data_IF_906315019877
#
_entry.id   IF_906315019877
#
_cell.length_a   1.000
_cell.length_b   1.000
_cell.length_c   1.000
_cell.angle_alpha   90.00
_cell.angle_beta   90.00
_cell.angle_gamma   90.00
#
_symmetry.space_group_name_H-M   'P 1'
#
loop_
_entity.id
_entity.type
_entity.pdbx_description
1 polymer ?
#
# COMPACT_ATOMS: atom_id res chain seq x y z
N UNK A 1 -24.60 -48.83 21.79
CA UNK A 1 -23.89 -48.34 20.72
C UNK A 1 -23.36 -47.30 20.67
N UNK A 2 -22.84 -46.73 20.82
CA UNK A 2 -21.56 -45.83 20.63
C UNK A 2 -21.10 -45.29 19.42
N UNK A 3 -21.71 -44.60 18.54
CA UNK A 3 -21.64 -44.04 17.31
C UNK A 3 -20.31 -43.35 16.99
N UNK A 4 -19.16 -44.44 16.35
CA UNK A 4 -17.76 -43.73 16.78
C UNK A 4 -18.06 -42.99 15.57
N UNK A 5 -17.90 -41.52 16.21
CA UNK A 5 -17.39 -39.91 15.34
C UNK A 5 -16.29 -40.20 14.80
N UNK A 6 -16.00 -40.39 13.16
CA UNK A 6 -14.89 -39.79 12.35
C UNK A 6 -14.19 -38.63 12.72
N UNK A 7 -12.59 -38.78 13.60
CA UNK A 7 -12.32 -37.25 13.54
C UNK A 7 -12.74 -36.68 12.27
N UNK A 8 -13.25 -35.56 12.70
CA UNK A 8 -13.62 -34.62 11.24
C UNK A 8 -12.30 -34.16 11.23
N UNK A 9 -12.05 -34.34 9.42
CA UNK A 9 -10.74 -33.85 8.85
C UNK A 9 -10.58 -32.71 9.14
N UNK A 10 -9.73 -31.78 9.78
CA UNK A 10 -9.40 -30.52 9.32
C UNK A 10 -9.58 -30.06 8.09
N UNK A 11 -9.89 -28.44 7.99
CA UNK A 11 -10.47 -27.96 6.27
C UNK A 11 -8.87 -27.78 6.39
N UNK A 12 -8.13 -27.94 5.14
CA UNK A 12 -7.22 -27.39 4.93
C UNK A 12 -7.18 -26.19 4.20
N UNK A 13 -6.74 -24.83 4.94
CA UNK A 13 -6.37 -23.43 4.24
C UNK A 13 -5.09 -23.44 4.05
N UNK A 14 -5.43 -23.08 2.44
CA UNK A 14 -3.90 -22.39 2.07
C UNK A 14 -4.24 -21.12 1.73
N UNK A 15 -3.05 -20.51 1.92
CA UNK A 15 -3.48 -18.82 2.13
C UNK A 15 -1.74 -18.59 0.93
N UNK A 16 -1.91 -18.25 0.06
CA UNK A 16 -0.84 -17.57 -0.95
C UNK A 16 -0.68 -16.18 -1.15
N UNK A 17 0.86 -15.71 -0.53
CA UNK A 17 1.01 -14.43 -0.34
C UNK A 17 1.28 -14.53 1.06
N UNK A 18 2.30 -14.34 1.65
CA UNK A 18 2.84 -13.93 2.67
C UNK A 18 3.30 -12.88 3.47
N UNK A 19 2.70 -11.98 2.60
CA UNK A 19 3.06 -11.00 2.93
C UNK A 19 2.08 -9.86 3.90
N UNK A 20 1.55 -8.72 4.15
CA UNK A 20 1.12 -8.08 5.50
C UNK A 20 -0.12 -8.32 5.67
N UNK A 21 -1.14 -9.15 4.06
CA UNK A 21 -2.65 -10.08 4.51
C UNK A 21 -2.38 -10.91 4.88
N UNK A 22 -1.63 -11.84 3.79
CA UNK A 22 -1.50 -13.11 4.51
C UNK A 22 -1.42 -13.61 5.53
N UNK A 23 0.03 -13.13 6.37
CA UNK A 23 0.61 -13.16 7.79
C UNK A 23 -0.06 -12.57 8.57
N UNK A 24 -1.20 -11.72 8.56
CA UNK A 24 -2.21 -11.68 9.23
C UNK A 24 -3.10 -12.31 9.35
N UNK A 25 -4.06 -12.64 8.42
CA UNK A 25 -4.94 -13.62 8.28
C UNK A 25 -4.53 -14.74 8.81
N UNK A 26 -3.55 -15.38 8.51
CA UNK A 26 -3.00 -16.81 9.03
C UNK A 26 -2.86 -16.62 10.79
N UNK A 27 -2.05 -15.48 10.90
CA UNK A 27 -2.05 -15.33 12.77
C UNK A 27 -3.65 -15.49 13.10
N UNK A 28 -4.52 -14.60 12.83
CA UNK A 28 -5.74 -14.28 13.48
C UNK A 28 -6.46 -15.11 13.12
N UNK A 29 -6.59 -16.12 12.18
CA UNK A 29 -7.29 -17.68 12.13
C UNK A 29 -6.72 -18.56 13.27
N UNK A 30 -5.40 -18.40 13.30
CA UNK A 30 -4.85 -19.78 14.63
C UNK A 30 -5.41 -18.83 15.61
N UNK A 31 -5.70 -17.74 16.18
CA UNK A 31 -6.41 -17.37 17.33
C UNK A 31 -7.84 -17.14 17.41
N UNK A 32 -8.66 -17.92 16.52
CA UNK A 32 -9.86 -17.85 16.24
C UNK A 32 -10.11 -19.44 17.08
N UNK A 33 -11.34 -19.22 17.78
CA UNK A 33 -11.70 -20.13 18.77
C UNK A 33 -12.50 -21.22 18.07
N UNK A 34 -12.71 -22.74 17.82
CA UNK A 34 -13.72 -23.40 18.00
C UNK A 34 -13.28 -23.77 16.36
N UNK A 35 -12.51 -23.01 15.53
CA UNK A 35 -11.77 -23.49 14.35
C UNK A 35 -11.22 -24.65 14.20
N UNK A 36 -11.31 -25.38 13.14
CA UNK A 36 -10.58 -26.38 13.44
C UNK A 36 -9.44 -26.60 11.68
N UNK A 37 -9.10 -25.83 11.76
CA UNK A 37 -7.78 -25.64 10.10
C UNK A 37 -7.15 -25.91 10.68
N UNK A 38 -6.25 -26.66 9.38
CA UNK A 38 -5.12 -26.83 9.17
C UNK A 38 -4.33 -25.36 8.03
N UNK A 39 -3.46 -24.74 8.73
CA UNK A 39 -3.25 -23.31 7.83
C UNK A 39 -2.14 -23.29 7.22
N UNK A 40 -1.77 -23.12 6.32
CA UNK A 40 -0.21 -23.49 5.41
C UNK A 40 -0.25 -22.19 4.41
N UNK A 41 0.71 -21.18 4.61
CA UNK A 41 0.89 -20.13 3.97
C UNK A 41 2.02 -20.43 3.39
N UNK A 42 2.25 -19.75 1.97
CA UNK A 42 3.07 -19.47 1.17
C UNK A 42 3.09 -18.09 0.97
N UNK A 43 4.66 -17.73 0.83
CA UNK A 43 5.28 -16.70 0.21
C UNK A 43 6.61 -17.59 -0.99
N UNK A 44 6.16 -15.85 -1.57
CA UNK A 44 7.56 -15.95 -2.75
C UNK A 44 8.81 -15.44 -2.07
N UNK A 45 9.25 -14.55 -1.18
CA UNK A 45 9.74 -13.67 -0.33
C UNK A 45 10.71 -14.83 0.86
N UNK A 46 11.85 -14.72 1.21
CA UNK A 46 12.49 -15.12 2.29
C UNK A 46 11.61 -14.92 3.51
N UNK A 47 11.80 -13.48 3.71
CA UNK A 47 11.21 -13.12 4.55
C UNK A 47 9.14 -12.82 4.77
N UNK A 48 9.11 -12.98 6.13
CA UNK A 48 7.55 -13.36 5.78
C UNK A 48 7.22 -12.52 7.30
N UNK A 49 5.90 -11.82 7.10
CA UNK A 49 5.46 -11.43 8.27
C UNK A 49 5.82 -10.24 8.79
N UNK A 50 6.43 -9.48 7.85
CA UNK A 50 6.74 -8.11 7.95
C UNK A 50 5.88 -6.89 7.88
N UNK A 51 6.33 -5.59 8.33
CA UNK A 51 5.50 -4.97 7.99
C UNK A 51 5.88 -3.39 7.04
N UNK A 52 5.13 -3.77 5.67
CA UNK A 52 5.65 -2.91 4.63
C UNK A 52 5.68 -1.47 4.45
N UNK A 53 4.94 -1.29 5.21
CA UNK A 53 5.24 0.54 5.57
C UNK A 53 6.09 0.81 6.39
N UNK A 54 6.75 -0.02 6.84
CA UNK A 54 7.92 0.21 7.29
C UNK A 54 9.43 0.36 6.80
N UNK A 55 8.96 -0.50 5.49
CA UNK A 55 10.49 -0.62 4.42
C UNK A 55 10.98 0.76 4.06
N UNK A 56 10.52 1.78 3.97
CA UNK A 56 11.44 3.32 3.83
C UNK A 56 11.79 4.16 5.02
N UNK A 57 11.25 3.17 6.69
CA UNK A 57 11.98 3.77 7.92
C UNK A 57 13.16 3.63 7.85
N UNK A 58 13.20 1.90 7.35
CA UNK A 58 14.65 0.72 7.44
C UNK A 58 15.08 1.39 6.50
N UNK A 59 14.47 1.72 5.14
CA UNK A 59 15.77 2.45 4.14
C UNK A 59 16.20 3.25 4.98
N UNK A 60 15.67 4.27 5.32
CA UNK A 60 16.02 5.40 5.75
C UNK A 60 17.12 5.63 7.28
N UNK A 61 17.30 4.19 7.97
CA UNK A 61 18.14 3.85 8.59
C UNK A 61 17.14 4.60 10.31
N UNK A 62 15.92 4.66 9.93
CA UNK A 62 15.23 5.10 11.17
C UNK A 62 14.99 4.12 12.44
N UNK A 63 14.84 3.11 11.92
CA UNK A 63 14.52 1.86 11.94
C UNK A 63 15.69 0.72 12.08
N UNK A 64 16.21 -0.34 12.91
CA UNK A 64 16.17 -1.63 12.52
C UNK A 64 15.45 -2.89 12.38
N UNK A 65 16.05 -3.79 11.72
CA UNK A 65 15.84 -5.13 11.07
C UNK A 65 14.43 -5.78 12.62
N UNK A 66 14.73 -5.70 13.89
CA UNK A 66 14.29 -6.77 14.93
C UNK A 66 12.45 -5.64 14.69
N UNK A 67 12.57 -4.01 14.23
CA UNK A 67 11.17 -3.69 14.38
C UNK A 67 10.28 -3.75 13.19
N UNK A 68 10.66 -4.59 12.25
CA UNK A 68 9.91 -4.90 10.90
C UNK A 68 9.29 -5.83 10.95
N UNK A 69 8.84 -7.03 12.35
CA UNK A 69 7.85 -7.55 12.23
C UNK A 69 6.56 -7.43 12.66
N UNK A 70 5.33 -7.93 11.25
CA UNK A 70 4.01 -7.50 11.69
C UNK A 70 3.85 -8.65 12.68
N UNK A 71 3.54 -9.96 12.51
CA UNK A 71 3.32 -11.10 12.95
C UNK A 71 5.00 -11.49 13.94
N UNK A 72 4.39 -12.71 14.77
CA UNK A 72 5.55 -13.37 15.52
C UNK A 72 5.17 -14.79 14.36
N UNK A 73 6.11 -15.07 13.66
CA UNK A 73 6.39 -16.34 12.79
C UNK A 73 6.36 -17.72 13.40
N UNK A 74 7.25 -17.09 14.67
CA UNK A 74 7.62 -18.65 15.42
C UNK A 74 6.49 -18.82 16.26
N UNK A 75 5.75 -17.72 16.81
CA UNK A 75 4.23 -18.71 17.35
C UNK A 75 3.10 -19.04 16.35
N UNK A 76 3.42 -18.08 15.19
CA UNK A 76 2.57 -19.06 14.36
C UNK A 76 3.00 -20.08 14.18
N UNK A 77 4.16 -20.91 13.47
CA UNK A 77 5.02 -22.05 13.52
C UNK A 77 4.06 -23.23 14.98
N UNK A 78 4.54 -23.10 15.98
CA UNK A 78 4.81 -23.27 17.39
C UNK A 78 2.82 -23.43 17.58
N UNK A 79 2.25 -22.71 17.02
CA UNK A 79 0.47 -22.95 16.85
C UNK A 79 -0.14 -23.82 15.50
N UNK A 80 0.91 -24.08 14.75
CA UNK A 80 0.53 -25.17 13.81
C UNK A 80 0.41 -24.38 12.73
N UNK A 81 0.82 -23.24 12.27
CA UNK A 81 0.83 -22.68 10.92
C UNK A 81 2.15 -23.52 10.19
N UNK A 82 1.67 -23.99 9.10
CA UNK A 82 2.97 -24.66 7.86
C UNK A 82 3.30 -23.49 7.31
N UNK A 83 4.49 -22.88 7.37
CA UNK A 83 4.95 -21.84 6.24
C UNK A 83 5.66 -22.36 5.71
N UNK A 84 5.78 -21.51 4.12
CA UNK A 84 6.91 -22.16 3.22
C UNK A 84 6.93 -20.76 2.89
N UNK A 85 8.41 -20.55 3.26
CA UNK A 85 9.15 -18.93 2.64
C UNK A 85 9.98 -19.17 1.06
N UNK A 86 9.85 -18.48 0.21
CA UNK A 86 10.99 -18.31 -0.93
C UNK A 86 10.28 -19.42 -1.56
N UNK A 87 9.64 -19.64 -1.76
CA UNK A 87 9.42 -20.86 -2.64
C UNK A 87 7.36 -20.13 -3.43
N UNK A 88 7.75 -19.58 -4.53
CA UNK A 88 6.04 -19.21 -5.37
C UNK A 88 5.65 -20.24 -5.53
N UNK A 89 4.20 -20.20 -5.33
CA UNK A 89 3.53 -21.09 -6.61
C UNK A 89 3.72 -19.88 -7.81
N UNK A 90 3.95 -21.27 -8.72
CA UNK A 90 4.17 -21.09 -9.80
C UNK A 90 2.61 -21.65 -11.14
N UNK A 91 1.96 -22.88 -10.19
CA UNK A 91 0.43 -22.97 -11.04
C UNK A 91 -0.32 -23.43 -10.15
N UNK A 92 -1.49 -23.73 -10.58
CA UNK A 92 -2.55 -24.71 -9.53
C UNK A 92 -3.64 -24.95 -10.53
N UNK A 93 -4.05 -26.25 -9.65
CA UNK A 93 -5.17 -27.27 -10.66
C UNK A 93 -6.64 -26.74 -9.94
N UNK A 94 -7.96 -26.86 -10.22
CA UNK A 94 -8.85 -26.71 -9.61
C UNK A 94 -9.39 -28.16 -9.20
N UNK A 95 -9.54 -28.59 -10.56
CA UNK A 95 -10.21 -29.71 -9.95
C UNK A 95 -9.66 -30.89 -9.11
N UNK A 96 -7.99 -30.94 -8.99
CA UNK A 96 -7.32 -31.73 -8.10
C UNK A 96 -7.53 -30.88 -6.54
N UNK A 97 -7.51 -29.57 -6.20
CA UNK A 97 -7.04 -28.44 -5.66
C UNK A 97 -5.98 -28.53 -5.11
N UNK A 98 -4.90 -28.94 -6.09
CA UNK A 98 -3.57 -28.61 -5.87
C UNK A 98 -2.77 -27.06 -6.51
N UNK A 99 -1.75 -26.87 -5.45
CA UNK A 99 -0.69 -25.72 -5.76
C UNK A 99 0.74 -26.79 -6.28
N UNK A 100 1.43 -25.94 -7.40
CA UNK A 100 2.65 -26.78 -7.46
C UNK A 100 3.36 -25.61 -7.65
N UNK A 101 4.75 -25.47 -6.48
CA UNK A 101 5.53 -24.38 -6.25
C UNK A 101 6.73 -24.81 -6.69
N UNK A 102 7.58 -23.50 -6.88
CA UNK A 102 8.81 -23.15 -8.04
C UNK A 102 10.02 -24.56 -7.78
N UNK A 103 9.94 -25.08 -6.11
CA UNK A 103 10.72 -26.30 -5.63
C UNK A 103 10.02 -27.91 -6.52
N UNK A 104 9.10 -27.54 -7.27
CA UNK A 104 8.91 -28.62 -7.58
C UNK A 104 6.99 -29.18 -6.54
N UNK A 105 7.53 -29.03 -4.84
CA UNK A 105 6.42 -29.29 -3.98
C UNK A 105 4.83 -29.34 -4.62
N UNK A 106 3.97 -30.18 -4.52
CA UNK A 106 2.64 -29.60 -4.24
C UNK A 106 2.06 -29.32 -2.97
N UNK A 107 0.77 -28.95 -3.23
CA UNK A 107 0.35 -28.12 -1.72
C UNK A 107 -1.23 -28.32 -2.17
N UNK A 108 -1.76 -29.42 -1.55
CA UNK A 108 -3.61 -29.80 -1.82
C UNK A 108 -4.59 -29.27 -0.47
N UNK A 109 -5.25 -28.23 -0.94
CA UNK A 109 -6.21 -27.33 -0.31
C UNK A 109 -7.28 -27.88 -0.31
N UNK A 110 -8.25 -27.60 0.79
CA UNK A 110 -9.97 -27.52 0.84
C UNK A 110 -10.70 -26.15 0.41
N UNK A 111 -9.96 -25.03 1.26
CA UNK A 111 -10.19 -23.61 0.43
C UNK A 111 -8.86 -22.62 0.24
N UNK A 112 -8.62 -21.94 -0.83
CA UNK A 112 -7.60 -21.22 -1.22
C UNK A 112 -8.04 -19.85 -0.81
N UNK A 113 -6.70 -19.19 -0.03
CA UNK A 113 -6.89 -17.91 -0.07
C UNK A 113 -5.68 -16.74 -0.64
N UNK A 114 -6.33 -15.69 -1.53
CA UNK A 114 -5.25 -15.22 -2.09
C UNK A 114 -5.07 -14.46 -1.82
N UNK A 115 -4.04 -13.96 -1.10
CA UNK A 115 -2.95 -12.60 -0.65
C UNK A 115 -1.91 -12.26 -1.40
N UNK A 116 -1.95 -12.43 -2.78
CA UNK A 116 -0.65 -12.12 -3.86
C UNK A 116 -0.28 -10.38 -3.14
N UNK A 117 -0.85 -9.35 -3.25
CA UNK A 117 -1.11 -8.03 -3.02
C UNK A 117 -0.73 -7.92 -4.72
N UNK A 118 0.44 -7.10 -4.56
CA UNK A 118 0.96 -6.43 -5.92
C UNK A 118 2.38 -5.97 -6.32
N UNK A 119 3.13 -6.22 -7.20
CA UNK A 119 3.73 -5.57 -7.91
C UNK A 119 4.54 -4.27 -8.03
N UNK A 120 5.48 -3.76 -8.22
CA UNK A 120 6.20 -2.67 -8.28
C UNK A 120 5.60 -2.38 -10.01
N UNK A 121 4.91 -1.28 -10.38
CA UNK A 121 5.03 -0.88 -11.67
C UNK A 121 6.04 -0.32 -12.30
N UNK A 122 6.63 -1.23 -13.30
CA UNK A 122 8.03 -0.59 -14.08
C UNK A 122 7.35 -0.56 -15.12
N UNK A 123 7.45 1.25 -15.31
CA UNK A 123 6.83 1.65 -16.88
C UNK A 123 7.74 1.24 -18.20
N UNK A 124 6.81 0.80 -19.28
CA UNK A 124 7.31 0.49 -20.29
C UNK A 124 8.33 1.72 -21.08
N UNK A 125 9.69 2.20 -20.26
CA UNK A 125 10.43 3.21 -20.94
C UNK A 125 11.76 2.15 -21.49
N UNK A 126 12.04 2.76 -22.76
CA UNK A 126 13.21 2.01 -22.89
C UNK A 126 14.15 1.76 -22.44
N UNK A 127 14.90 0.37 -22.32
CA UNK A 127 16.36 0.43 -21.26
C UNK A 127 15.73 -0.07 -19.88
N UNK A 128 14.26 0.28 -19.60
CA UNK A 128 13.59 -0.01 -18.27
C UNK A 128 13.84 -1.81 -17.56
N UNK A 129 14.28 -2.88 -18.01
CA UNK A 129 14.60 -4.03 -18.26
C UNK A 129 16.12 -4.17 -17.20
N UNK A 130 17.18 -2.76 -17.42
CA UNK A 130 18.52 -3.08 -17.25
C UNK A 130 18.32 -3.53 -16.05
N UNK A 131 19.37 -4.01 -15.06
CA UNK A 131 19.66 -4.81 -13.78
C UNK A 131 19.51 -3.93 -12.81
N UNK A 132 19.63 -2.31 -12.89
CA UNK A 132 20.17 -1.34 -12.26
C UNK A 132 18.58 -0.40 -12.37
N UNK A 133 17.58 -0.87 -12.60
CA UNK A 133 16.23 -0.51 -12.63
C UNK A 133 15.50 -1.70 -12.03
N UNK A 134 15.01 -1.08 -10.97
CA UNK A 134 14.45 -1.64 -9.90
C UNK A 134 13.10 -0.99 -9.33
N UNK A 135 11.83 -1.80 -8.76
CA UNK A 135 10.77 -1.22 -7.98
C UNK A 135 11.50 -0.78 -6.43
N UNK A 136 10.30 -0.12 -5.63
CA UNK A 136 10.69 -0.05 -4.07
C UNK A 136 9.07 -0.53 -3.41
N UNK A 137 9.64 -2.03 -3.03
CA UNK A 137 8.36 -3.09 -2.59
C UNK A 137 8.66 -3.62 -1.47
N UNK A 138 9.55 -4.23 -1.49
CA UNK A 138 10.19 -5.52 -0.94
C UNK A 138 11.20 -5.50 0.43
N UNK A 139 11.36 -5.98 0.96
CA UNK A 139 12.76 -6.26 1.74
C UNK A 139 14.35 -6.20 1.20
N UNK A 140 14.08 -7.02 0.30
CA UNK A 140 14.92 -7.25 -0.56
C UNK A 140 15.87 -6.38 -1.48
N UNK A 141 14.59 -5.04 -1.75
CA UNK A 141 14.51 -3.98 -2.55
C UNK A 141 15.41 -2.65 -1.16
N UNK A 142 15.16 -2.87 -0.28
CA UNK A 142 15.51 -2.38 0.87
C UNK A 142 17.55 -2.84 0.86
N UNK A 143 17.42 -3.93 0.99
CA UNK A 143 18.63 -4.50 0.66
C UNK A 143 19.73 -3.88 -0.20
N UNK A 144 19.19 -4.50 -1.24
CA UNK A 144 19.75 -4.00 -2.65
C UNK A 144 19.88 -2.21 -2.39
N UNK A 145 19.27 -1.38 -2.46
CA UNK A 145 19.50 0.03 -2.13
C UNK A 145 20.53 0.23 -0.50
N UNK A 146 20.47 -0.22 -0.14
CA UNK A 146 21.35 -0.12 1.40
C UNK A 146 22.69 -1.09 1.22
N UNK A 147 23.12 -1.61 0.19
CA UNK A 147 24.16 -2.03 -0.09
C UNK A 147 24.84 -1.10 -1.27
N UNK A 148 24.14 0.04 -1.78
CA UNK A 148 25.29 1.14 -2.60
C UNK A 148 26.14 1.26 -1.77
N UNK A 149 27.33 1.77 -2.58
CA UNK A 149 28.45 2.10 -2.19
C UNK A 149 28.78 3.59 -2.25
N UNK A 150 29.73 4.49 -1.74
CA UNK A 150 30.07 5.76 -2.32
C UNK A 150 28.59 6.44 -2.09
N UNK A 151 29.18 7.45 -2.52
CA UNK A 151 27.78 8.74 -3.68
C UNK A 151 27.31 8.19 -4.73
N UNK A 152 26.03 7.86 -4.95
CA UNK A 152 25.63 7.69 -6.23
C UNK A 152 24.55 8.71 -6.64
N UNK A 153 24.11 8.50 -8.08
CA UNK A 153 23.40 9.52 -8.34
C UNK A 153 22.21 8.57 -9.09
N UNK A 154 20.91 9.07 -7.93
CA UNK A 154 19.97 7.87 -8.59
C UNK A 154 18.97 8.64 -8.65
N UNK A 155 17.88 7.84 -9.88
CA UNK A 155 16.80 8.47 -10.45
C UNK A 155 15.64 7.88 -9.27
N UNK A 156 14.84 9.16 -9.06
CA UNK A 156 12.99 7.76 -8.68
C UNK A 156 12.42 8.47 -8.97
N UNK A 157 10.95 7.42 -10.08
CA UNK A 157 10.21 7.59 -10.02
C UNK A 157 8.90 7.75 -9.98
N UNK A 158 8.24 8.89 -9.87
CA UNK A 158 7.22 8.85 -8.87
C UNK A 158 7.23 9.63 -7.69
N UNK A 159 6.53 11.02 -7.82
CA UNK A 159 6.43 11.73 -6.99
C UNK A 159 5.09 11.36 -5.45
N UNK A 160 4.76 10.10 -5.67
CA UNK A 160 3.83 9.69 -4.77
C UNK A 160 4.55 9.55 -3.40
N UNK A 161 3.95 8.61 -2.10
CA UNK A 161 4.45 8.88 -0.99
C UNK A 161 5.53 8.04 -1.07
N UNK A 162 5.03 6.81 -1.40
CA UNK A 162 6.26 5.88 -1.51
C UNK A 162 7.43 6.11 -2.37
N UNK A 163 7.47 7.28 -3.39
CA UNK A 163 8.91 7.37 -3.80
C UNK A 163 9.68 9.07 -3.24
N UNK A 164 9.07 9.41 -2.89
CA UNK A 164 9.57 10.47 -1.87
C UNK A 164 10.24 9.85 -0.41
N UNK A 165 9.22 9.03 0.09
CA UNK A 165 9.98 8.14 1.01
C UNK A 165 11.23 7.95 0.86
N UNK A 166 11.39 6.63 -0.30
CA UNK A 166 12.60 6.09 -1.11
C UNK A 166 13.41 7.15 -1.48
N UNK A 167 13.07 8.45 -1.72
CA UNK A 167 14.05 9.21 -2.11
C UNK A 167 15.10 10.19 -0.87
N UNK A 168 13.93 10.25 0.29
CA UNK A 168 14.69 10.54 1.51
C UNK A 168 15.35 10.01 1.98
N UNK A 169 15.09 8.24 2.18
CA UNK A 169 16.39 7.10 2.94
C UNK A 169 17.65 7.35 1.57
N UNK A 170 17.23 7.35 0.37
CA UNK A 170 18.39 7.36 -0.40
C UNK A 170 19.53 8.75 0.31
N UNK A 171 18.83 9.53 0.42
CA UNK A 171 19.36 10.99 0.67
C UNK A 171 20.06 11.13 1.89
N UNK A 172 19.29 10.01 3.18
CA UNK A 172 20.29 10.47 4.26
C UNK A 172 21.18 9.35 4.37
N UNK A 173 20.93 8.51 3.19
CA UNK A 173 22.37 7.46 3.13
C UNK A 173 23.51 8.05 2.19
N UNK A 174 23.55 9.05 1.83
CA UNK A 174 24.56 10.51 1.65
C UNK A 174 24.38 10.25 -0.21
N UNK A 175 23.19 9.55 -0.91
CA UNK A 175 23.02 9.70 -2.51
C UNK A 175 22.81 10.65 -2.97
N UNK A 176 22.99 11.19 -4.08
CA UNK A 176 22.18 12.49 -5.18
C UNK A 176 20.92 11.87 -5.53
N UNK A 177 19.94 11.97 -5.47
CA UNK A 177 18.67 11.89 -5.13
C UNK A 177 17.83 13.26 -6.37
N UNK A 178 17.38 12.42 -7.55
CA UNK A 178 16.35 13.00 -8.22
C UNK A 178 15.24 12.40 -8.46
N UNK A 179 13.71 13.33 -7.86
CA UNK A 179 12.78 12.73 -8.11
C UNK A 179 11.81 13.13 -9.72
N UNK A 180 11.73 12.72 -10.74
CA UNK A 180 10.42 12.49 -11.70
C UNK A 180 9.12 12.00 -11.29
N UNK A 181 9.07 13.40 -11.95
CA UNK A 181 7.56 14.03 -11.58
C UNK A 181 6.37 13.81 -12.66
N UNK A 182 5.44 12.67 -13.28
CA UNK A 182 4.51 13.82 -14.16
C UNK A 182 3.18 14.60 -14.12
N UNK A 183 3.01 15.03 -12.81
CA UNK A 183 1.86 15.75 -12.35
C UNK A 183 3.07 17.07 -11.69
N UNK A 184 2.72 18.49 -12.14
CA UNK A 184 3.22 19.69 -11.70
C UNK A 184 3.18 19.96 -10.33
N UNK A 185 2.71 18.62 -9.36
CA UNK A 185 3.14 18.82 -8.26
C UNK A 185 3.26 17.56 -7.35
N UNK A 186 3.56 17.41 -6.34
CA UNK A 186 4.06 15.87 -5.59
C UNK A 186 2.09 15.60 -5.00
N UNK A 187 2.61 14.39 -4.57
CA UNK A 187 1.34 13.77 -3.94
C UNK A 187 -0.20 14.36 -4.61
N UNK A 188 0.09 14.76 -5.78
CA UNK A 188 -1.16 14.87 -6.74
C UNK A 188 -2.74 14.26 -5.90
N UNK A 189 -2.52 13.21 -5.91
CA UNK A 189 -4.04 12.51 -5.18
C UNK A 189 -4.26 12.82 -3.82
N UNK A 190 -3.50 13.52 -3.06
CA UNK A 190 -3.71 13.67 -1.34
C UNK A 190 -3.86 14.96 -1.46
N UNK A 191 -2.45 16.06 -2.06
CA UNK A 191 -2.58 17.28 -2.14
C UNK A 191 -2.63 18.17 -3.08
N UNK A 192 -3.32 19.46 -2.90
CA UNK A 192 -3.14 20.14 -3.84
C UNK A 192 -2.07 21.50 -4.14
N UNK A 193 -1.82 22.38 -4.84
CA UNK A 193 -0.82 22.51 -5.40
C UNK A 193 -0.09 23.11 -4.38
N UNK A 194 -0.82 24.09 -3.50
CA UNK A 194 -0.23 25.16 -2.35
C UNK A 194 0.65 24.22 -1.20
N UNK A 195 -0.72 22.96 -0.89
CA UNK A 195 0.00 22.28 0.13
C UNK A 195 1.44 21.36 -0.54
N UNK A 196 1.29 21.03 -1.77
CA UNK A 196 2.54 20.39 -2.17
C UNK A 196 3.84 20.90 -2.15
N UNK A 197 3.46 22.42 -2.68
CA UNK A 197 4.94 23.29 -3.06
C UNK A 197 5.20 22.83 -0.59
N UNK A 198 4.70 23.46 -0.38
CA UNK A 198 5.02 23.32 1.31
C UNK A 198 6.10 22.32 1.24
N UNK A 199 5.58 20.85 0.70
CA UNK A 199 6.02 19.65 1.20
C UNK A 199 7.52 19.76 0.45
N UNK A 200 7.19 19.94 -1.21
CA UNK A 200 8.57 19.87 -2.05
C UNK A 200 9.89 21.30 -1.45
N UNK A 201 9.74 21.97 -1.12
CA UNK A 201 9.99 23.06 -0.43
C UNK A 201 10.99 22.29 0.84
N UNK A 202 10.10 21.25 1.84
CA UNK A 202 10.86 20.83 2.78
C UNK A 202 11.86 19.71 2.20
N UNK A 203 11.26 19.10 1.10
CA UNK A 203 12.28 17.72 0.82
C UNK A 203 13.36 18.17 -0.50
N UNK A 204 13.32 19.32 -0.96
CA UNK A 204 14.40 20.37 -1.43
C UNK A 204 15.57 20.94 -0.17
N UNK A 205 14.75 21.33 0.90
CA UNK A 205 15.84 21.48 2.10
C UNK A 205 16.65 20.15 2.45
N UNK A 206 15.53 18.97 2.82
CA UNK A 206 16.73 18.09 2.79
C UNK A 206 17.64 16.93 2.03
N UNK A 207 17.92 17.91 0.49
CA UNK A 207 18.41 17.61 -0.58
C UNK A 207 18.20 16.72 -1.73
N UNK A 208 16.92 16.70 -1.39
CA UNK A 208 16.03 16.04 -2.88
C UNK A 208 15.52 17.07 -3.98
N UNK A 209 16.25 16.38 -5.50
CA UNK A 209 15.89 16.96 -6.27
C UNK A 209 14.85 16.84 -7.11
N UNK A 210 13.95 17.78 -7.37
CA UNK A 210 12.42 17.19 -8.19
C UNK A 210 12.69 17.56 -10.21
N UNK A 211 12.44 16.78 -10.71
CA UNK A 211 12.02 17.20 -12.22
C UNK A 211 10.29 16.96 -12.30
N UNK A 212 9.50 17.78 -12.10
CA UNK A 212 7.92 17.99 -11.75
C UNK A 212 7.76 18.28 -13.38
N UNK A 213 6.43 17.26 -13.80
CA UNK A 213 5.45 17.88 -15.19
C UNK A 213 6.74 16.97 -15.97
N UNK A 214 7.35 16.24 -16.01
CA UNK A 214 8.48 15.61 -16.21
C UNK A 214 8.31 13.93 -16.13
N UNK A 215 8.76 12.97 -17.30
CA UNK A 215 9.10 11.80 -17.32
C UNK A 215 9.74 11.14 -18.03
N UNK A 216 10.75 10.17 -17.98
CA UNK A 216 11.98 9.86 -18.61
C UNK A 216 11.63 9.55 -20.26
N UNK A 217 12.11 9.62 -21.13
CA UNK A 217 11.46 9.19 -22.16
C UNK A 217 12.23 7.87 -22.68
N UNK A 218 13.93 7.56 -22.22
CA UNK A 218 14.72 6.46 -22.55
C UNK A 218 15.75 6.17 -20.83
N UNK A 219 16.41 5.24 -20.76
CA UNK A 219 17.19 4.95 -20.03
C UNK A 219 18.51 4.42 -20.66
N UNK A 220 19.24 5.39 -21.21
CA UNK A 220 20.92 4.93 -21.81
C UNK A 220 21.56 3.98 -21.15
N UNK A 221 21.72 2.48 -21.87
CA UNK A 221 22.61 1.70 -21.67
C UNK A 221 23.98 1.55 -21.68
N UNK A 222 24.86 1.00 -20.85
CA UNK A 222 26.41 1.03 -21.09
C UNK A 222 26.41 -0.35 -21.97
N UNK A 223 27.37 -0.98 -22.17
CA UNK A 223 28.36 -2.30 -22.96
C UNK A 223 27.69 -3.12 -22.70
N UNK A 224 27.93 -2.99 -20.93
CA UNK A 224 27.61 -4.01 -19.80
C UNK A 224 26.17 -4.30 -19.50
N UNK A 225 25.18 -3.51 -20.00
CA UNK A 225 23.50 -3.29 -20.10
C UNK A 225 22.83 -2.74 -18.85
N UNK A 226 24.10 -2.21 -17.96
CA UNK A 226 23.69 -1.11 -17.13
C UNK A 226 23.27 0.28 -17.91
N UNK A 227 21.95 1.19 -16.78
CA UNK A 227 21.56 2.07 -17.26
C UNK A 227 23.03 3.32 -16.82
N UNK A 228 23.07 4.34 -17.47
CA UNK A 228 23.76 5.10 -17.13
C UNK A 228 23.20 6.42 -17.28
N UNK A 229 22.46 6.59 -18.01
CA UNK A 229 21.86 8.03 -18.08
C UNK A 229 20.00 7.96 -18.53
N UNK A 230 19.26 9.22 -17.85
CA UNK A 230 18.30 9.04 -18.14
C UNK A 230 17.84 9.92 -19.03
N UNK A 231 17.24 9.89 -19.94
CA UNK A 231 16.62 11.00 -21.01
C UNK A 231 15.26 11.54 -20.94
N UNK A 232 15.38 12.67 -20.23
CA UNK A 232 14.48 13.90 -20.19
C UNK A 232 13.68 13.48 -22.08
N UNK A 233 12.29 14.11 -21.64
CA UNK A 233 11.43 14.67 -22.61
C UNK A 233 11.87 15.60 -23.58
N UNK A 234 12.51 16.85 -22.96
CA UNK A 234 13.40 17.53 -23.05
C UNK A 234 14.96 17.76 -24.10
N UNK A 235 15.05 16.21 -24.04
CA UNK A 235 16.41 15.72 -24.68
C UNK A 235 17.95 16.17 -23.70
N UNK A 236 17.38 16.30 -22.87
CA UNK A 236 18.40 16.54 -21.94
C UNK A 236 18.90 14.93 -21.33
N UNK A 237 20.24 14.96 -20.89
CA UNK A 237 20.84 13.70 -20.78
C UNK A 237 21.38 13.52 -18.98
N UNK A 238 20.73 13.23 -17.89
CA UNK A 238 20.97 12.81 -16.45
C UNK A 238 22.29 11.52 -16.46
N UNK A 239 22.94 12.11 -15.81
CA UNK A 239 23.87 10.52 -15.51
C UNK A 239 23.42 9.96 -14.31
N UNK A 240 22.98 8.68 -14.59
CA UNK A 240 22.15 7.95 -12.92
C UNK A 240 23.25 6.31 -12.99
N UNK A 241 23.25 6.28 -11.93
CA UNK A 241 23.97 4.95 -10.91
C UNK A 241 22.97 3.86 -10.80
N UNK A 242 21.42 4.34 -10.33
CA UNK A 242 20.27 3.39 -10.31
C UNK A 242 19.24 4.28 -10.65
N UNK A 243 17.85 3.36 -10.93
CA UNK A 243 16.63 3.53 -11.57
C UNK A 243 15.94 2.80 -10.21
N UNK A 244 14.72 3.87 -9.56
CA UNK A 244 13.72 3.52 -8.61
C UNK A 244 12.84 3.43 -9.51
N UNK A 245 11.39 2.42 -9.39
CA UNK A 245 10.52 2.87 -9.91
C UNK A 245 9.22 2.72 -9.26
N UNK A 246 8.70 3.93 -8.49
CA UNK A 246 8.07 4.10 -7.57
C UNK A 246 6.57 5.09 -8.19
N UNK A 247 5.56 4.47 -9.28
CA UNK A 247 5.17 5.26 -10.31
C UNK A 247 3.75 4.29 -10.11
N UNK A 248 3.50 3.35 -9.00
CA UNK A 248 2.25 3.03 -8.55
C UNK A 248 2.70 1.02 -8.39
N UNK A 249 1.66 0.78 -8.35
CA UNK A 249 1.43 -0.99 -8.42
C UNK A 249 0.61 -1.54 -9.28
N UNK A 250 0.76 -2.57 -9.48
CA UNK A 250 -0.10 -3.66 -10.49
C UNK A 250 -0.58 -4.83 -9.43
N UNK A 251 -1.86 -4.90 -8.95
CA UNK A 251 -2.25 -6.19 -8.73
C UNK A 251 -1.88 -7.65 -9.08
N UNK A 252 -1.10 -8.75 -8.41
CA UNK A 252 -0.91 -9.97 -8.54
C UNK A 252 -2.03 -10.70 -9.21
N UNK A 253 -2.51 -10.97 -10.21
CA UNK A 253 -3.63 -11.92 -10.97
C UNK A 253 -3.11 -12.57 -11.39
N UNK A 254 -1.93 -13.12 -11.76
CA UNK A 254 -1.63 -14.12 -12.92
C UNK A 254 -1.91 -15.54 -12.26
N UNK A 255 -2.11 -15.67 -11.14
CA UNK A 255 -2.21 -17.60 -10.46
C UNK A 255 -4.13 -17.55 -11.28
N UNK A 256 -4.74 -16.35 -10.37
CA UNK A 256 -5.98 -16.63 -10.67
C UNK A 256 -6.52 -16.29 -12.32
N UNK A 257 -5.79 -15.49 -12.67
CA UNK A 257 -6.68 -15.06 -14.13
C UNK A 257 -5.88 -17.22 -14.79
N UNK A 258 -4.94 -17.50 -14.49
CA UNK A 258 -4.52 -18.87 -15.58
C UNK A 258 -5.31 -20.05 -15.01
N UNK A 259 -5.73 -19.62 -14.38
CA UNK A 259 -6.87 -20.90 -13.95
C UNK A 259 -8.31 -20.15 -13.99
N UNK A 260 -8.51 -19.10 -14.51
CA UNK A 260 -10.10 -19.17 -15.28
C UNK A 260 -10.55 -18.51 -13.99
N UNK A 261 -10.06 -17.77 -12.95
CA UNK A 261 -11.17 -16.90 -12.09
C UNK A 261 -11.47 -15.75 -12.52
N UNK A 262 -12.29 -14.95 -12.63
CA UNK A 262 -12.79 -13.60 -13.34
C UNK A 262 -11.55 -12.73 -12.16
N UNK A 263 -11.12 -11.77 -13.43
CA UNK A 263 -10.21 -10.92 -13.13
C UNK A 263 -10.26 -9.45 -13.93
N UNK A 264 -10.72 -8.27 -13.47
CA UNK A 264 -10.54 -7.12 -14.25
C UNK A 264 -9.29 -6.36 -13.59
N UNK A 265 -9.57 -5.27 -12.92
CA UNK A 265 -7.93 -4.65 -12.35
C UNK A 265 -7.21 -5.81 -11.73
N UNK A 266 -8.10 -5.98 -10.74
CA UNK A 266 -7.48 -7.29 -9.77
C UNK A 266 -8.45 -8.61 -9.99
N UNK A 267 -8.28 -9.28 -8.84
CA UNK A 267 -9.41 -10.58 -8.55
C UNK A 267 -10.46 -10.08 -8.20
N UNK A 268 -12.01 -10.33 -8.91
CA UNK A 268 -12.84 -9.96 -8.65
C UNK A 268 -13.47 -10.94 -7.46
N UNK A 269 -13.86 -9.99 -6.41
CA UNK A 269 -14.72 -10.98 -5.49
C UNK A 269 -15.98 -9.97 -5.18
N UNK A 270 -16.77 -11.21 -4.06
CA UNK A 270 -18.24 -10.65 -3.78
C UNK A 270 -17.92 -9.84 -2.14
N UNK A 271 -18.88 -9.43 -1.78
CA UNK A 271 -19.34 -8.65 -0.07
C UNK A 271 -19.18 -10.08 0.75
N UNK A 272 -18.47 -11.19 0.68
CA UNK A 272 -17.58 -12.14 1.50
C UNK A 272 -16.57 -12.31 0.86
N UNK A 273 -15.48 -11.68 0.66
CA UNK A 273 -14.64 -11.89 -0.06
C UNK A 273 -14.31 -13.36 -1.19
N UNK A 274 -15.28 -13.96 -1.38
CA UNK A 274 -15.17 -15.30 -2.31
C UNK A 274 -15.17 -14.68 -4.48
N UNK A 275 -14.31 -15.25 -4.76
CA UNK A 275 -14.18 -15.28 -5.45
C UNK A 275 -15.53 -16.11 -6.67
N UNK A 276 -14.93 -16.01 -7.77
CA UNK A 276 -16.13 -16.81 -9.17
C UNK A 276 -16.11 -18.21 -8.91
N UNK A 277 -14.85 -18.74 -7.98
CA UNK A 277 -14.87 -20.40 -7.71
C UNK A 277 -15.36 -20.01 -5.79
N UNK A 278 -16.18 -21.78 -6.24
CA UNK A 278 -16.83 -21.58 -4.46
C UNK A 278 -15.81 -21.70 -3.64
N UNK A 279 -14.63 -22.31 -3.59
CA UNK A 279 -13.51 -22.58 -2.56
C UNK A 279 -12.78 -21.35 -2.34
N UNK A 280 -12.68 -20.32 -3.39
CA UNK A 280 -11.50 -19.17 -3.46
C UNK A 280 -11.90 -18.48 -3.14
N UNK A 281 -10.80 -17.36 -2.53
CA UNK A 281 -11.20 -16.11 -1.70
C UNK A 281 -10.22 -15.15 -1.98
N UNK A 282 -10.36 -14.19 -2.43
CA UNK A 282 -9.28 -13.47 -2.43
C UNK A 282 -9.43 -11.96 -1.18
N UNK A 283 -8.07 -11.30 -1.01
CA UNK A 283 -8.09 -10.14 0.22
C UNK A 283 -6.92 -9.07 -0.41
N UNK A 284 -7.46 -8.31 0.08
CA UNK A 284 -5.42 -7.29 0.07
C UNK A 284 -5.61 -6.51 -1.08
N UNK A 285 -4.25 -6.00 -2.08
CA UNK A 285 -4.07 -5.04 -3.07
C UNK A 285 -4.54 -5.75 -4.16
N UNK A 286 -4.24 -7.67 -4.15
CA UNK A 286 -4.96 -8.74 -5.06
C UNK A 286 -6.22 -8.41 -5.30
N UNK A 287 -7.47 -8.09 -4.67
CA UNK A 287 -8.51 -8.21 -5.06
C UNK A 287 -9.22 -6.87 -5.39
N UNK A 288 -10.15 -7.22 -5.94
CA UNK A 288 -11.61 -5.89 -6.27
C UNK A 288 -12.74 -6.34 -6.18
N UNK A 289 -13.60 -5.17 -5.48
CA UNK A 289 -14.46 -5.09 -4.93
C UNK A 289 -15.01 -4.09 -5.75
N UNK A 290 -16.43 -4.26 -5.79
CA UNK A 290 -17.35 -3.02 -6.14
C UNK A 290 -16.02 -2.51 -7.40
N UNK A 291 -15.45 -2.70 -8.71
CA UNK A 291 -14.72 -1.69 -9.41
C UNK A 291 -13.62 -1.14 -8.51
N UNK A 292 -14.08 -1.22 -7.04
CA UNK A 292 -12.29 -0.62 -6.58
C UNK A 292 -11.20 -1.71 -5.55
N UNK A 293 -10.25 -1.19 -6.35
CA UNK A 293 -8.89 -1.78 -5.73
C UNK A 293 -8.37 -1.25 -4.15
N UNK A 294 -8.02 -1.66 -3.31
CA UNK A 294 -7.15 -1.11 -1.91
C UNK A 294 -5.59 -1.45 -2.61
N UNK A 295 -5.32 -0.24 -1.87
CA UNK A 295 -3.93 0.45 -1.42
C UNK A 295 -3.47 0.46 0.20
N UNK A 296 -4.50 0.55 0.75
CA UNK A 296 -4.23 1.48 1.83
C UNK A 296 -4.53 0.13 3.21
N UNK A 297 -4.26 0.05 4.39
CA UNK A 297 -3.87 -1.08 4.93
C UNK A 297 -5.50 -1.26 5.71
N UNK A 298 -6.02 -0.07 6.52
CA UNK A 298 -7.36 -0.29 6.66
C UNK A 298 -8.39 -0.74 6.33
N UNK A 299 -9.03 -0.71 5.16
CA UNK A 299 -9.80 -1.48 4.20
C UNK A 299 -9.29 -2.90 4.54
N UNK A 300 -8.38 -3.46 4.18
CA UNK A 300 -7.45 -4.91 3.90
C UNK A 300 -7.90 -5.69 5.61
N UNK A 301 -7.69 -4.55 6.58
CA UNK A 301 -7.77 -5.40 7.77
C UNK A 301 -9.41 -5.76 8.20
N UNK A 302 -10.28 -4.79 7.74
CA UNK A 302 -11.62 -5.14 7.45
C UNK A 302 -11.81 -6.48 6.69
N UNK A 303 -11.71 -6.63 5.75
CA UNK A 303 -11.36 -7.54 4.86
C UNK A 303 -11.09 -9.10 5.31
N UNK A 304 -10.26 -8.69 6.24
CA UNK A 304 -9.23 -9.77 7.23
C UNK A 304 -10.34 -10.40 7.82
N UNK A 305 -10.97 -9.74 8.91
CA UNK A 305 -12.06 -10.16 9.56
C UNK A 305 -13.42 -10.52 9.23
N UNK A 306 -14.01 -9.50 8.03
CA UNK A 306 -14.67 -10.71 7.32
C UNK A 306 -14.75 -11.70 6.63
N UNK A 307 -13.58 -12.12 6.38
CA UNK A 307 -12.84 -13.23 5.54
C UNK A 307 -12.74 -14.68 6.88
N UNK A 308 -12.48 -14.07 8.15
CA UNK A 308 -12.32 -15.01 9.66
C UNK A 308 -14.01 -15.26 9.59
N UNK A 309 -14.71 -14.12 9.70
CA UNK A 309 -16.41 -14.56 10.02
C UNK A 309 -16.91 -15.43 9.13
N UNK A 310 -16.60 -15.44 7.47
CA UNK A 310 -17.24 -16.22 6.99
C UNK A 310 -16.24 -17.63 7.01
N UNK A 311 -15.24 -17.84 7.11
CA UNK A 311 -14.58 -19.40 7.24
C UNK A 311 -14.77 -19.75 8.67
N UNK A 312 -15.38 -19.38 9.40
CA UNK A 312 -16.08 -19.62 10.86
C UNK A 312 -17.41 -20.36 10.23
N UNK A 313 -18.07 -19.77 9.15
CA UNK A 313 -19.31 -20.20 8.87
C UNK A 313 -20.35 -19.34 9.58
N UNK A 314 -20.46 -17.75 9.68
CA UNK A 314 -21.22 -17.20 10.16
C UNK A 314 -20.92 -15.92 9.05
N UNK A 315 -22.21 -15.18 8.97
CA UNK A 315 -22.65 -14.11 7.61
C UNK A 315 -21.75 -13.45 7.74
N UNK A 316 -20.72 -12.72 7.29
CA UNK A 316 -19.89 -11.72 7.19
C UNK A 316 -20.06 -10.61 6.05
N UNK A 317 -20.33 -9.09 5.94
CA UNK A 317 -20.36 -8.38 4.48
C UNK A 317 -19.29 -7.40 4.47
N UNK A 318 -18.18 -7.27 3.71
CA UNK A 318 -17.68 -6.39 3.74
C UNK A 318 -18.43 -5.10 3.01
N UNK A 319 -18.06 -3.67 3.53
CA UNK A 319 -18.61 -2.76 2.83
C UNK A 319 -17.34 -1.93 2.88
N UNK A 320 -17.62 -1.22 1.17
CA UNK A 320 -16.22 0.35 1.13
C UNK A 320 -16.54 1.23 2.34
N UNK A 321 -16.26 1.31 2.94
CA UNK A 321 -16.16 2.73 3.95
C UNK A 321 -14.56 3.94 3.23
N UNK A 322 -15.49 4.89 3.15
CA UNK A 322 -14.07 6.02 3.17
C UNK A 322 -13.07 5.79 4.15
N UNK A 323 -11.82 6.22 3.73
CA UNK A 323 -10.57 6.25 4.37
C UNK A 323 -9.42 7.08 4.56
N UNK A 324 -9.53 7.92 5.73
CA UNK A 324 -8.66 8.90 4.97
C UNK A 324 -7.15 8.29 5.10
N UNK A 325 -6.29 9.10 3.73
CA UNK A 325 -4.99 9.07 3.95
C UNK A 325 -4.02 9.83 5.28
N UNK A 326 -3.49 8.97 6.17
CA UNK A 326 -2.59 9.72 6.94
C UNK A 326 -1.20 9.23 6.35
N UNK A 327 -0.12 10.18 6.36
CA UNK A 327 1.09 10.06 5.81
C UNK A 327 1.91 11.24 6.89
N UNK A 328 3.44 10.30 7.21
CA UNK A 328 4.44 10.96 7.82
C UNK A 328 5.16 11.02 6.57
N UNK A 329 5.64 11.79 5.66
CA UNK A 329 6.65 12.35 4.90
C UNK A 329 8.00 12.78 5.53
N UNK A 330 9.11 11.84 5.69
CA UNK A 330 10.19 13.46 6.05
C UNK A 330 10.07 14.18 7.52
N UNK A 331 9.00 14.01 8.40
CA UNK A 331 9.09 14.19 9.47
C UNK A 331 7.94 15.31 9.55
N UNK A 332 6.95 15.30 8.28
CA UNK A 332 5.76 16.30 8.30
C UNK A 332 4.64 15.19 8.02
N UNK A 333 3.62 15.60 8.89
CA UNK A 333 2.84 15.26 9.28
C UNK A 333 1.06 15.46 8.15
N UNK A 334 0.35 14.67 7.23
CA UNK A 334 -0.05 15.06 6.24
C UNK A 334 -1.70 14.33 6.70
N UNK A 335 -2.50 14.99 6.15
CA UNK A 335 -4.14 14.02 6.14
C UNK A 335 -4.80 14.27 4.58
N UNK A 336 -5.54 13.68 4.24
CA UNK A 336 -6.31 14.40 3.66
C UNK A 336 -7.56 13.01 3.03
N UNK A 337 -8.54 13.41 3.08
CA UNK A 337 -10.09 12.64 2.91
C UNK A 337 -10.79 13.21 1.96
N UNK A 338 -11.55 12.47 1.17
CA UNK A 338 -12.44 13.30 0.26
C UNK A 338 -12.03 13.81 -1.03
N UNK A 339 -12.85 14.65 -1.06
CA UNK A 339 -12.24 15.73 -2.18
C UNK A 339 -11.83 17.01 -2.10
N UNK A 340 -10.48 16.64 -2.61
CA UNK A 340 -9.46 17.79 -2.28
C UNK A 340 -9.29 18.53 -3.37
N UNK A 341 -9.85 17.98 -4.67
CA UNK A 341 -10.25 19.38 -5.30
C UNK A 341 -11.50 19.75 -6.04
N UNK A 342 -11.84 20.74 -5.92
CA UNK A 342 -13.04 21.45 -5.66
C UNK A 342 -13.41 21.78 -7.25
N UNK A 343 -15.24 21.14 -7.28
CA UNK A 343 -15.93 22.09 -8.32
C UNK A 343 -16.07 23.33 -7.96
N UNK A 344 -16.64 23.75 -9.62
CA UNK A 344 -17.29 25.39 -9.46
C UNK A 344 -18.60 25.54 -8.25
N UNK A 345 -19.05 24.44 -7.95
CA UNK A 345 -20.34 24.53 -6.67
C UNK A 345 -19.26 24.34 -5.25
N UNK A 346 -17.96 24.12 -5.57
CA UNK A 346 -17.85 23.81 -4.07
C UNK A 346 -17.50 25.09 -3.27
N UNK A 347 -17.52 25.40 -1.65
CA UNK A 347 -16.86 26.35 -0.86
C UNK A 347 -15.75 25.81 -0.52
N UNK A 348 -14.73 26.90 -1.02
CA UNK A 348 -13.31 26.56 -0.01
C UNK A 348 -12.99 27.39 1.21
N UNK A 349 -12.51 26.56 2.52
CA UNK A 349 -11.97 27.75 3.12
C UNK A 349 -10.84 27.07 3.63
N UNK A 350 -10.01 27.97 3.66
CA UNK A 350 -8.41 27.72 3.75
C UNK A 350 -8.01 28.58 5.04
N UNK A 351 -6.77 28.02 5.53
CA UNK A 351 -5.70 28.93 6.60
C UNK A 351 -4.55 27.88 6.17
N UNK A 352 -3.35 29.34 6.44
CA UNK A 352 -1.80 29.24 6.02
C UNK A 352 -1.16 29.98 6.76
N UNK A 353 -0.49 29.24 7.98
CA UNK A 353 0.90 29.65 8.48
C UNK A 353 1.90 29.37 8.15
N UNK A 354 2.43 30.41 7.46
CA UNK A 354 3.70 30.38 6.49
C UNK A 354 4.74 30.04 7.52
N UNK A 355 4.67 30.65 8.87
CA UNK A 355 5.64 30.80 9.65
C UNK A 355 5.77 29.07 10.77
N UNK A 356 4.58 28.53 10.77
CA UNK A 356 4.65 27.43 11.50
C UNK A 356 4.56 25.91 10.47
N UNK A 357 4.58 26.39 9.13
CA UNK A 357 4.65 25.61 8.27
C UNK A 357 3.14 24.12 8.07
N UNK A 358 2.47 25.35 8.51
CA UNK A 358 0.75 24.42 8.65
C UNK A 358 -0.15 25.25 7.65
N UNK A 359 -1.05 23.95 6.86
CA UNK A 359 -1.83 24.28 6.05
C UNK A 359 -3.15 23.25 6.14
N UNK A 360 -4.02 24.01 5.69
CA UNK A 360 -5.65 23.07 6.61
C UNK A 360 -6.76 23.91 5.02
N UNK A 361 -7.26 23.09 4.03
CA UNK A 361 -8.25 23.07 3.44
C UNK A 361 -8.99 22.50 3.30
N UNK A 362 -10.35 22.77 3.38
CA UNK A 362 -11.78 22.12 3.63
C UNK A 362 -12.70 22.41 2.70
N UNK A 363 -13.10 21.70 2.12
CA UNK A 363 -13.81 21.63 0.91
C UNK A 363 -15.25 21.44 1.33
N UNK A 364 -16.22 22.27 1.71
CA UNK A 364 -18.00 22.41 1.93
C UNK A 364 -18.53 22.53 0.05
N UNK A 365 -19.82 20.89 0.29
CA UNK A 365 -20.72 21.30 -0.62
C UNK A 365 -22.04 21.44 0.17
N UNK A 366 -22.92 22.17 -0.29
CA UNK A 366 -23.99 22.06 0.38
C UNK A 366 -24.55 22.56 1.67
N UNK A 367 -23.51 22.68 2.36
CA UNK A 367 -23.43 22.99 4.19
C UNK A 367 -22.66 21.34 4.66
N UNK A 368 -22.39 20.32 3.69
CA UNK A 368 -21.49 18.84 4.16
C UNK A 368 -20.27 18.98 3.94
N UNK A 369 -19.36 19.05 4.97
CA UNK A 369 -17.93 18.76 4.80
C UNK A 369 -18.04 17.87 3.71
N UNK A 370 -16.92 17.86 2.53
CA UNK A 370 -16.28 16.57 1.28
C UNK A 370 -15.37 16.16 0.81
N UNK A 371 -13.91 17.13 1.61
CA UNK A 371 -12.94 17.17 1.05
C UNK A 371 -12.04 17.50 2.30
N UNK A 372 -10.93 17.48 3.05
CA UNK A 372 -10.30 18.21 3.88
C UNK A 372 -8.61 17.76 3.37
N UNK A 373 -7.63 18.36 3.57
CA UNK A 373 -6.27 18.37 3.35
C UNK A 373 -5.54 19.56 4.40
N UNK A 374 -4.96 18.42 5.54
CA UNK A 374 -3.95 19.23 6.53
C UNK A 374 -2.65 18.76 6.00
N UNK A 375 -1.85 19.54 6.52
CA UNK A 375 -0.62 19.67 6.44
C UNK A 375 0.21 19.96 7.63
N UNK A 376 1.30 19.60 8.12
CA UNK A 376 1.78 20.28 9.13
C UNK A 376 0.93 19.60 10.52
N UNK A 377 0.16 20.48 10.77
CA UNK A 377 -0.72 19.86 12.28
C UNK A 377 -2.06 19.52 11.87
N UNK A 378 -2.08 17.97 12.21
CA UNK A 378 -2.77 17.40 11.36
C UNK A 378 -4.08 16.31 12.56
N UNK A 379 -4.12 17.33 13.81
CA UNK A 379 -4.95 16.92 15.00
C UNK A 379 -6.17 16.66 15.06
N UNK A 380 -6.80 17.84 14.28
CA UNK A 380 -8.89 17.68 13.98
C UNK A 380 -8.24 16.64 13.21
N UNK A 381 -8.03 15.96 12.44
CA UNK A 381 -8.17 14.75 10.99
C UNK A 381 -9.26 14.17 11.08
N UNK A 382 -9.03 13.17 12.64
CA UNK A 382 -10.30 12.56 12.99
C UNK A 382 -11.60 12.83 12.43
N UNK A 383 -11.80 14.18 13.62
CA UNK A 383 -12.75 14.93 14.11
C UNK A 383 -13.24 15.48 12.34
N UNK A 384 -12.70 15.63 11.56
CA UNK A 384 -13.01 16.57 10.16
C UNK A 384 -13.46 14.85 9.51
N UNK A 385 -13.31 13.80 9.63
CA UNK A 385 -13.23 12.73 9.41
C UNK A 385 -14.38 11.94 9.44
N UNK A 386 -14.97 12.32 10.74
CA UNK A 386 -16.77 11.87 11.29
C UNK A 386 -17.80 12.96 10.91
N UNK A 387 -16.89 13.93 10.58
CA UNK A 387 -17.66 15.16 10.13
C UNK A 387 -18.58 14.56 9.08
N UNK A 388 -17.46 14.46 7.91
CA UNK A 388 -17.28 13.43 6.46
C UNK A 388 -18.71 11.98 6.59
N UNK A 389 -18.35 11.16 7.81
CA UNK A 389 -18.82 9.96 7.72
C UNK A 389 -20.29 10.24 8.04
N UNK A 390 -20.50 10.84 8.95
CA UNK A 390 -21.94 10.99 9.67
C UNK A 390 -22.48 12.65 8.67
N UNK A 391 -21.97 12.75 7.67
CA UNK A 391 -22.78 13.47 6.53
C UNK A 391 -23.75 14.99 7.83
N UNK A 392 -22.66 15.50 8.68
CA UNK A 392 -23.16 16.20 9.77
C UNK A 392 -22.82 17.87 8.51
N UNK A 393 -24.49 18.57 8.70
CA UNK A 393 -24.39 19.49 8.25
C UNK A 393 -23.44 21.07 9.10
N UNK A 394 -22.21 21.68 8.54
CA UNK A 394 -21.49 22.66 8.97
C UNK A 394 -21.90 23.73 8.74
N UNK A 395 -22.94 24.56 8.59
CA UNK A 395 -23.29 25.62 7.58
C UNK A 395 -23.30 26.19 8.80
N UNK A 396 -23.92 25.76 10.29
CA UNK A 396 -23.63 27.22 11.44
C UNK A 396 -22.10 26.85 11.78
N UNK A 397 -21.32 26.76 11.52
CA UNK A 397 -19.75 26.80 12.42
C UNK A 397 -19.09 27.03 10.95
N UNK A 398 -19.13 27.11 9.75
CA UNK A 398 -18.69 27.64 8.56
C UNK A 398 -17.11 28.62 8.93
N UNK A 399 -17.53 29.57 9.54
CA UNK A 399 -16.26 30.74 9.72
C UNK A 399 -15.52 30.06 11.05
N UNK A 400 -15.78 28.91 11.55
CA UNK A 400 -14.96 28.84 12.50
C UNK A 400 -14.18 27.52 12.08
N UNK A 401 -14.85 26.40 11.19
CA UNK A 401 -14.55 25.54 11.03
C UNK A 401 -12.84 25.19 10.77
N UNK A 402 -12.15 25.75 9.96
CA UNK A 402 -11.20 25.96 9.63
C UNK A 402 -10.13 25.96 10.71
N UNK A 403 -10.16 26.36 12.05
CA UNK A 403 -9.57 26.36 13.21
C UNK A 403 -9.37 24.88 14.05
N UNK A 404 -10.30 24.40 13.43
CA UNK A 404 -10.72 22.70 14.37
C UNK A 404 -11.73 22.82 15.16
N UNK A 405 -12.10 21.81 16.17
CA UNK A 405 -12.73 21.40 16.90
C UNK A 405 -13.58 21.87 17.95
N UNK A 406 -12.07 22.44 18.65
CA UNK A 406 -12.22 23.29 19.59
C UNK A 406 -12.97 24.67 19.59
N UNK A 407 -13.12 25.50 18.37
CA UNK A 407 -13.43 26.31 18.27
C UNK A 407 -15.08 26.08 17.81
N UNK A 408 -15.20 24.87 17.41
CA UNK A 408 -16.47 25.05 16.78
C UNK A 408 -17.60 24.21 17.98
N UNK A 409 -17.25 23.68 18.60
CA UNK A 409 -17.95 23.41 20.31
C UNK A 409 -18.50 24.07 20.69
N UNK A 410 -19.89 23.96 20.99
CA UNK A 410 -20.40 25.02 21.99
C UNK A 410 -19.85 25.43 23.71
N UNK A 411 -19.72 26.44 23.71
CA UNK A 411 -19.13 27.02 25.04
C UNK A 411 -19.94 26.52 25.97
N UNK A 412 -19.35 25.58 26.53
CA UNK A 412 -20.23 24.72 27.82
C UNK A 412 -20.25 26.15 29.07
N UNK A 413 -21.22 26.73 28.96
CA UNK A 413 -21.59 27.99 30.28
C UNK A 413 -21.38 27.62 31.54
#
# INVERSE_FOLDING_TARGET
MLKQMKPSSRVRIVIVGAGMAGSKLANDLLQTPNTHHSITLIGEESQVGYNRIMLSSLLANDISDAEMPLVNTDKMRVGGVHIISGDPVIGMDLETKELRLASGQSVTYDQLIFATGSRAKILPIEGASAPNVMGFRTWQDVDVMTALKGCQSVCVIGGGLLGLEAAVGLVKRGHKVTVFHRSNWLLNRQLDAESAQLLQNRLEEMGVQFQLGESPSAFLQSKTGLVTHVVCQSGEHMPVDLVVMAAGISPEVRLAKEAGIDVNQAIVVDEKMKTSHPDIFALGECCEFEQQTFGLVAPIWTQIKVLITVLSGEDGCFVIEPTPTKLKVSGVNLFSVGKIQPSQDDDCIFFKDVAASHYRKLVVNDGLLVGVILYGNVADGSWYFQLIQNKTNVSDMLELLVFGEAYCRPKVA
#
